data_IF_268648021136
#
_entry.id   IF_268648021136
#
_cell.length_a   1.000
_cell.length_b   1.000
_cell.length_c   1.000
_cell.angle_alpha   90.00
_cell.angle_beta   90.00
_cell.angle_gamma   90.00
#
_symmetry.space_group_name_H-M   'P 1'
#
loop_
_entity.id
_entity.type
_entity.pdbx_description
1 polymer ?
#
# COMPACT_ATOMS: atom_id res chain seq x y z
N UNK A 1 -15.10 -8.01 -8.24
CA UNK A 1 -16.57 -7.63 -9.01
C UNK A 1 -17.86 -7.05 -8.17
N UNK A 2 -18.25 -8.94 -7.91
CA UNK A 2 -19.37 -9.14 -6.80
C UNK A 2 -19.29 -8.42 -5.82
N UNK A 3 -17.71 -9.03 -4.85
CA UNK A 3 -17.39 -8.53 -3.35
C UNK A 3 -17.51 -7.08 -3.53
N UNK A 4 -17.08 -6.28 -4.23
CA UNK A 4 -17.03 -4.72 -4.08
C UNK A 4 -18.12 -4.14 -4.03
N UNK A 5 -19.50 -4.46 -5.32
CA UNK A 5 -20.23 -3.75 -5.03
C UNK A 5 -21.54 -4.19 -3.81
N UNK A 6 -21.36 -5.50 -3.37
CA UNK A 6 -21.83 -5.75 -1.64
C UNK A 6 -20.90 -4.61 -0.81
N UNK A 7 -20.00 -4.71 -0.53
CA UNK A 7 -19.44 -3.65 0.36
C UNK A 7 -19.00 -1.87 0.14
N UNK A 8 -19.33 -1.51 -0.78
CA UNK A 8 -19.88 -0.50 -1.15
C UNK A 8 -21.20 -0.12 -0.32
N UNK A 9 -22.44 -1.11 -1.12
CA UNK A 9 -23.41 -1.27 -0.13
C UNK A 9 -23.00 -1.18 1.44
N UNK A 10 -22.70 -1.65 2.06
CA UNK A 10 -22.42 -1.54 3.18
C UNK A 10 -21.64 -0.08 4.21
N UNK A 11 -20.95 0.16 3.07
CA UNK A 11 -19.80 1.62 3.72
C UNK A 11 -21.03 2.95 3.40
N UNK A 12 -21.95 2.86 2.62
CA UNK A 12 -23.30 3.61 2.69
C UNK A 12 -23.83 3.70 4.17
N UNK A 13 -24.67 2.31 4.31
CA UNK A 13 -24.98 2.09 5.93
C UNK A 13 -23.98 2.68 6.96
N UNK A 14 -22.85 2.33 6.80
CA UNK A 14 -21.54 2.77 7.85
C UNK A 14 -21.43 3.87 8.28
N UNK A 15 -21.69 4.89 6.78
CA UNK A 15 -21.58 6.20 6.59
C UNK A 15 -19.79 6.40 6.52
N UNK A 16 -19.29 4.94 5.91
CA UNK A 16 -17.65 4.86 5.85
C UNK A 16 -17.31 5.89 4.63
N UNK A 17 -16.77 6.99 4.66
CA UNK A 17 -16.39 8.08 3.59
C UNK A 17 -14.58 7.79 3.66
N UNK A 18 -14.49 7.96 2.11
CA UNK A 18 -12.82 8.22 2.08
C UNK A 18 -12.08 9.67 2.81
N UNK A 19 -12.36 9.92 3.58
CA UNK A 19 -12.06 10.99 4.52
C UNK A 19 -11.61 10.26 6.12
N UNK A 20 -12.20 8.90 5.85
CA UNK A 20 -12.77 8.36 7.19
C UNK A 20 -10.81 7.11 7.09
N UNK A 21 -10.81 7.13 6.02
CA UNK A 21 -9.67 5.98 5.55
C UNK A 21 -8.35 6.83 4.86
N UNK A 22 -8.77 8.16 4.31
CA UNK A 22 -7.38 8.84 3.70
C UNK A 22 -6.93 9.78 4.98
N UNK A 23 -5.45 9.19 5.13
CA UNK A 23 -4.96 10.02 6.58
C UNK A 23 -3.85 10.30 6.47
N UNK A 24 -2.77 11.42 7.48
CA UNK A 24 -1.58 11.42 6.63
C UNK A 24 -0.65 9.97 6.84
N UNK A 25 -1.01 9.35 7.89
CA UNK A 25 -0.47 7.71 8.27
C UNK A 25 -1.01 6.99 6.87
N UNK A 26 -1.99 6.56 6.60
CA UNK A 26 -2.63 6.11 5.27
C UNK A 26 -1.47 6.62 3.75
N UNK A 27 -1.75 7.91 4.03
CA UNK A 27 -0.75 8.22 2.57
C UNK A 27 0.82 7.84 2.96
N UNK A 28 1.52 8.18 4.20
CA UNK A 28 2.83 7.76 4.27
C UNK A 28 2.64 5.76 3.85
N UNK A 29 1.94 5.29 4.16
CA UNK A 29 1.78 3.58 3.84
C UNK A 29 1.88 3.73 2.80
N UNK A 30 0.74 4.63 1.85
CA UNK A 30 0.47 4.26 0.40
C UNK A 30 2.04 4.61 -0.29
N UNK A 31 3.12 5.32 0.07
CA UNK A 31 4.47 6.41 -0.03
C UNK A 31 5.24 4.23 -0.03
N UNK A 32 4.95 4.51 1.21
CA UNK A 32 6.52 3.43 1.63
C UNK A 32 5.74 1.92 0.52
N UNK A 33 4.84 1.46 0.53
CA UNK A 33 4.25 0.67 -0.83
C UNK A 33 4.14 1.02 -2.09
N UNK A 34 4.28 2.33 -2.44
CA UNK A 34 4.90 2.49 -4.21
C UNK A 34 6.57 1.89 -3.81
N UNK A 35 7.30 2.64 -3.17
CA UNK A 35 8.79 2.98 -3.51
C UNK A 35 9.56 1.29 -3.29
N UNK A 36 8.63 0.33 -1.96
CA UNK A 36 8.98 -1.24 -2.21
C UNK A 36 8.57 -2.09 -3.11
N UNK A 37 7.48 -1.40 -4.23
CA UNK A 37 7.13 -2.03 -5.52
C UNK A 37 8.78 -1.16 -6.40
N UNK A 38 9.25 -0.15 -6.71
CA UNK A 38 9.72 0.37 -7.09
C UNK A 38 8.66 1.13 -8.31
N UNK A 39 7.83 1.60 -7.57
CA UNK A 39 6.69 2.22 -8.20
C UNK A 39 6.81 3.44 -9.25
N UNK A 40 6.27 3.79 -10.26
CA UNK A 40 6.78 4.66 -11.15
C UNK A 40 6.62 5.94 -10.56
N UNK A 41 7.77 6.97 -10.87
CA UNK A 41 7.74 8.34 -10.55
C UNK A 41 6.94 8.99 -10.56
N UNK A 42 5.73 8.39 -11.57
CA UNK A 42 4.50 9.73 -11.52
C UNK A 42 3.69 8.91 -10.75
N UNK A 43 3.72 8.33 -9.66
CA UNK A 43 3.06 8.33 -8.45
C UNK A 43 3.22 9.03 -7.74
N UNK A 44 4.36 10.29 -7.22
CA UNK A 44 4.97 11.13 -7.01
C UNK A 44 3.60 11.98 -6.80
N UNK A 45 3.49 12.72 -8.41
CA UNK A 45 2.64 13.40 -8.73
C UNK A 45 0.92 13.23 -8.21
N UNK A 46 0.41 11.75 -8.69
CA UNK A 46 -0.56 11.36 -8.02
C UNK A 46 -0.78 11.04 -6.57
N UNK A 47 -0.19 11.02 -6.14
CA UNK A 47 -0.05 10.67 -4.31
C UNK A 47 -0.33 12.03 -4.17
N UNK A 48 0.15 13.37 -4.42
CA UNK A 48 0.75 14.84 -3.98
C UNK A 48 -0.99 15.17 -4.27
N UNK A 49 -1.29 15.18 -5.22
CA UNK A 49 -2.73 15.98 -5.92
C UNK A 49 -3.96 14.76 -4.90
N UNK A 50 -3.78 13.62 -4.77
CA UNK A 50 -4.45 12.64 -3.96
C UNK A 50 -4.50 13.54 -2.51
N UNK A 51 -3.79 13.36 -1.91
CA UNK A 51 -3.41 13.90 -0.28
C UNK A 51 -4.08 15.50 -0.34
N UNK A 52 -3.51 16.63 -1.46
CA UNK A 52 -4.26 17.85 -1.28
C UNK A 52 -5.69 17.70 -1.21
N UNK A 53 -6.41 16.79 -2.18
CA UNK A 53 -7.37 16.79 -2.56
C UNK A 53 -8.79 16.45 -0.75
N UNK A 54 -7.58 15.42 -0.13
CA UNK A 54 -8.21 14.86 0.97
C UNK A 54 -7.94 16.00 2.18
N UNK A 55 -7.41 17.12 1.67
CA UNK A 55 -6.72 18.31 2.65
C UNK A 55 -5.56 17.42 3.81
N UNK A 56 -4.84 16.65 3.44
CA UNK A 56 -3.61 16.18 3.78
C UNK A 56 -2.25 16.73 3.20
N UNK A 57 -1.30 17.44 3.46
CA UNK A 57 0.26 17.79 3.60
C UNK A 57 0.63 16.88 3.02
N UNK A 58 1.01 16.46 1.84
CA UNK A 58 2.10 15.72 1.50
C UNK A 58 3.64 16.18 0.57
N UNK A 59 4.36 16.54 1.50
CA UNK A 59 5.50 17.73 0.89
C UNK A 59 6.68 16.77 0.10
N UNK A 60 7.52 17.42 -0.83
CA UNK A 60 8.64 16.34 -1.46
C UNK A 60 9.56 15.96 -0.77
N UNK A 61 9.71 16.82 0.93
CA UNK A 61 10.55 16.35 1.89
C UNK A 61 9.97 15.40 3.17
N UNK A 62 8.60 15.14 3.02
CA UNK A 62 8.14 14.13 3.67
C UNK A 62 8.58 12.79 2.59
N UNK A 63 8.07 13.21 1.62
CA UNK A 63 7.95 11.96 0.43
C UNK A 63 9.84 11.54 0.70
N UNK A 64 10.80 11.92 0.37
CA UNK A 64 12.51 11.70 -0.04
C UNK A 64 12.52 11.44 1.86
N UNK A 65 11.90 11.77 2.91
CA UNK A 65 12.44 11.31 4.04
C UNK A 65 11.87 9.67 4.38
N UNK A 66 10.74 9.54 3.73
CA UNK A 66 10.32 7.54 3.55
C UNK A 66 10.76 6.93 2.83
N UNK A 67 11.48 7.88 1.37
CA UNK A 67 12.09 7.15 0.53
C UNK A 67 13.54 6.92 1.06
N UNK A 68 14.41 7.05 1.97
CA UNK A 68 15.36 6.75 2.37
C UNK A 68 15.58 6.03 3.48
N UNK A 69 14.10 5.56 3.90
CA UNK A 69 13.36 4.01 5.54
C UNK A 69 13.09 2.97 4.11
N UNK A 70 12.60 2.99 3.06
CA UNK A 70 11.91 1.92 2.40
C UNK A 70 12.98 0.84 1.59
N UNK A 71 12.82 -0.38 1.88
CA UNK A 71 13.68 -0.88 1.07
C UNK A 71 12.85 -1.18 -0.22
N UNK A 72 13.43 -1.40 -1.45
CA UNK A 72 12.79 -2.12 -2.47
C UNK A 72 12.39 -3.88 -2.43
N UNK A 73 11.52 -4.22 -2.12
CA UNK A 73 11.27 -5.90 -2.06
C UNK A 73 10.96 -6.60 -3.02
N UNK A 74 10.09 -5.94 -4.13
CA UNK A 74 9.13 -6.29 -5.00
C UNK A 74 10.44 -6.79 -6.43
N UNK A 75 10.74 -7.62 -7.09
CA UNK A 75 11.63 -7.91 -7.31
C UNK A 75 11.25 -7.76 -9.23
N UNK A 76 9.99 -6.80 -9.38
CA UNK A 76 9.91 -6.94 -10.64
C UNK A 76 10.28 -5.75 -11.70
N UNK A 77 9.63 -6.27 -12.69
CA UNK A 77 10.18 -5.19 -14.10
C UNK A 77 9.36 -4.05 -13.73
N UNK A 78 10.03 -2.52 -13.98
CA UNK A 78 11.20 -3.05 -15.36
C UNK A 78 12.47 -2.79 -14.29
N UNK A 79 12.68 -2.95 -13.00
CA UNK A 79 14.00 -3.06 -12.35
C UNK A 79 14.98 -4.26 -11.98
N UNK A 80 13.58 -4.86 -11.67
CA UNK A 80 13.64 -6.55 -11.53
C UNK A 80 13.59 -7.64 -12.57
N UNK A 81 13.56 -8.69 -12.08
CA UNK A 81 13.83 -9.78 -12.91
C UNK A 81 12.39 -10.40 -13.55
N UNK A 82 11.44 -10.45 -13.02
CA UNK A 82 10.07 -11.05 -12.92
C UNK A 82 8.89 -9.93 -12.97
N UNK A 83 7.93 -10.51 -13.26
CA UNK A 83 6.41 -9.89 -13.83
C UNK A 83 5.15 -9.52 -12.57
N UNK A 84 4.27 -8.74 -12.97
CA UNK A 84 3.55 -9.02 -12.07
C UNK A 84 2.61 -9.84 -11.72
N UNK A 85 2.58 -11.11 -12.28
CA UNK A 85 1.80 -12.72 -12.05
C UNK A 85 3.03 -13.23 -11.65
N UNK A 86 3.95 -13.56 -11.82
CA UNK A 86 5.14 -14.16 -10.72
C UNK A 86 5.04 -13.16 -9.25
N UNK A 87 5.11 -11.72 -8.94
CA UNK A 87 4.28 -11.52 -7.66
C UNK A 87 2.92 -11.79 -6.86
N UNK A 88 2.45 -11.90 -7.68
CA UNK A 88 0.87 -12.57 -7.43
C UNK A 88 0.88 -13.61 -6.92
N UNK A 89 1.52 -14.90 -7.52
CA UNK A 89 1.78 -16.24 -6.95
C UNK A 89 2.83 -15.93 -5.67
N UNK A 90 4.15 -15.71 -5.47
CA UNK A 90 4.67 -15.07 -4.53
C UNK A 90 4.11 -14.39 -3.01
N UNK A 91 3.04 -13.93 -3.38
CA UNK A 91 1.77 -13.75 -1.97
C UNK A 91 1.27 -12.25 -2.50
N UNK A 92 1.82 -11.73 -3.38
CA UNK A 92 1.05 -10.31 -3.72
C UNK A 92 1.44 -9.30 -2.62
N UNK A 93 0.66 -8.18 -3.11
CA UNK A 93 1.19 -6.48 -2.30
C UNK A 93 0.64 -7.05 -0.56
N UNK A 94 -0.46 -8.45 0.01
CA UNK A 94 -0.53 -8.30 0.85
C UNK A 94 0.64 -8.84 2.09
N UNK A 95 1.48 -9.50 1.11
CA UNK A 95 2.79 -10.62 1.50
C UNK A 95 3.88 -9.16 1.72
N UNK A 96 4.32 -8.67 0.77
CA UNK A 96 4.79 -7.86 1.10
C UNK A 96 4.52 -6.65 2.27
N UNK A 97 3.69 -6.09 2.09
CA UNK A 97 3.22 -5.30 3.32
C UNK A 97 3.18 -5.62 4.79
N UNK A 98 2.89 -7.13 4.77
CA UNK A 98 3.39 -7.69 5.90
C UNK A 98 5.04 -7.78 6.07
N UNK A 99 5.15 -8.33 5.18
CA UNK A 99 7.24 -8.14 5.29
C UNK A 99 8.00 -6.44 5.45
N UNK A 100 6.68 -5.07 5.04
CA UNK A 100 7.45 -4.03 5.39
C UNK A 100 7.36 -3.93 6.85
N UNK A 101 6.45 -4.56 8.09
CA UNK A 101 6.70 -4.37 9.28
C UNK A 101 6.36 -3.21 9.38
N UNK A 102 7.05 -2.87 10.29
CA UNK A 102 6.96 -1.69 11.08
C UNK A 102 6.97 -0.02 10.62
N UNK A 103 7.24 -0.44 9.34
CA UNK A 103 7.12 0.97 8.15
C UNK A 103 5.88 1.24 7.66
N UNK A 104 4.74 0.26 7.98
CA UNK A 104 3.54 0.26 8.09
C UNK A 104 2.55 0.37 8.94
N UNK A 105 2.13 1.67 9.53
CA UNK A 105 0.93 1.97 10.76
C UNK A 105 0.01 1.12 10.03
N UNK A 106 0.07 -0.03 10.98
CA UNK A 106 -0.77 -1.28 10.46
C UNK A 106 -2.40 -1.01 11.07
N UNK A 107 -2.59 0.34 11.95
CA UNK A 107 -4.26 0.20 12.40
C UNK A 107 -4.39 0.69 11.45
N UNK A 108 -4.38 1.63 10.11
CA UNK A 108 -4.71 2.30 9.52
C UNK A 108 -6.03 1.29 8.75
N UNK A 109 -7.48 1.98 8.89
CA UNK A 109 -8.55 1.28 8.34
C UNK A 109 -8.45 1.41 7.20
N UNK A 110 -9.38 0.25 5.99
CA UNK A 110 -9.60 -0.04 4.91
C UNK A 110 -10.79 0.00 4.52
N UNK A 111 -11.03 0.30 3.40
CA UNK A 111 -12.56 0.19 2.50
C UNK A 111 -13.88 -1.10 3.33
N UNK A 112 -12.65 -1.82 3.54
CA UNK A 112 -13.49 -3.42 4.18
C UNK A 112 -14.00 -3.25 5.46
N UNK A 113 -13.84 -2.05 6.22
CA UNK A 113 -14.21 -1.94 7.87
C UNK A 113 -12.78 -2.60 8.54
N UNK A 114 -11.87 -3.19 7.72
CA UNK A 114 -10.85 -3.54 8.80
C UNK A 114 -9.56 -2.67 8.99
N UNK A 115 -8.91 -2.51 9.45
CA UNK A 115 -7.35 -2.45 9.52
C UNK A 115 -6.91 -2.92 8.54
N UNK A 116 -5.43 -2.73 8.11
CA UNK A 116 -4.58 -3.09 6.97
C UNK A 116 -3.82 -4.27 7.81
N UNK A 117 -3.52 -3.92 9.28
CA UNK A 117 -3.09 -5.02 10.28
C UNK A 117 -3.97 -6.46 10.15
N UNK A 118 -5.30 -6.43 9.91
CA UNK A 118 -6.17 -7.20 10.02
C UNK A 118 -6.27 -7.80 8.59
N UNK A 119 -6.69 -7.41 7.81
CA UNK A 119 -5.86 -7.66 6.04
C UNK A 119 -4.84 -8.22 6.15
N UNK A 120 -3.78 -8.25 6.69
CA UNK A 120 -2.51 -8.94 6.65
C UNK A 120 -2.14 -10.09 7.35
N UNK A 121 -3.71 -10.47 8.22
CA UNK A 121 -3.22 -11.63 8.56
C UNK A 121 -2.84 -12.94 7.91
N UNK A 122 -2.02 -13.98 8.49
CA UNK A 122 -1.77 -15.18 7.43
C UNK A 122 -1.10 -14.52 6.04
N UNK A 123 -0.84 -13.34 5.61
CA UNK A 123 0.14 -13.35 4.53
C UNK A 123 1.50 -13.95 4.65
N UNK A 124 1.65 -14.71 3.46
CA UNK A 124 2.96 -14.84 3.69
C UNK A 124 3.79 -14.91 2.54
N UNK A 125 5.02 -14.91 2.00
CA UNK A 125 5.71 -14.82 0.99
C UNK A 125 6.26 -16.59 0.61
N UNK A 126 5.65 -16.69 -0.73
CA UNK A 126 5.90 -18.02 -1.06
C UNK A 126 7.00 -18.28 -2.02
N UNK A 127 7.43 -17.12 -2.20
CA UNK A 127 8.66 -17.02 -3.33
C UNK A 127 9.65 -15.58 -2.85
N UNK A 128 10.63 -15.71 -1.95
CA UNK A 128 11.63 -14.71 -1.90
C UNK A 128 12.48 -14.07 -2.90
N UNK A 129 12.62 -14.91 -4.03
CA UNK A 129 13.24 -14.21 -5.58
C UNK A 129 12.60 -13.27 -6.09
N UNK A 130 11.21 -13.31 -5.74
CA UNK A 130 10.52 -12.48 -5.94
C UNK A 130 9.77 -11.23 -5.39
N UNK A 131 9.61 -11.52 -3.69
CA UNK A 131 9.12 -10.54 -2.78
C UNK A 131 10.52 -11.25 -1.73
N UNK A 132 11.40 -10.05 -1.70
CA UNK A 132 12.93 -10.33 -1.18
C UNK A 132 12.53 -9.95 0.41
N UNK A 133 13.01 -10.67 1.18
CA UNK A 133 12.83 -10.10 2.92
C UNK A 133 13.66 -9.14 3.33
N UNK A 134 13.40 -8.47 3.93
CA UNK A 134 13.84 -7.42 4.85
C UNK A 134 14.83 -8.02 6.28
#
# INVERSE_FOLDING_TARGET
SAKTGMRIVEMVWEDLKPSDILTAKSIDNAVTTCLALSGSTNAIVHMIALARRAGIELTLDRYDSISRQTPVLANIRPTGAYLMEDFYYAGGLQAMLAELGDLIDRSQKTVNGRSIGENLEGAQIFNDDVIRRR
#
